data_IF_951295714292
#
_entry.id   IF_951295714292
#
_cell.length_a   1.000
_cell.length_b   1.000
_cell.length_c   1.000
_cell.angle_alpha   90.00
_cell.angle_beta   90.00
_cell.angle_gamma   90.00
#
_symmetry.space_group_name_H-M   'P 1'
#
loop_
_entity.id
_entity.type
_entity.pdbx_description
1 polymer ?
#
# COMPACT_ATOMS: atom_id res chain seq x y z
N UNK A 1 -28.17 8.27 2.35
CA UNK A 1 -26.75 8.79 1.71
C UNK A 1 -25.60 7.65 2.11
N UNK A 2 -26.44 6.15 1.82
CA UNK A 2 -25.41 5.05 2.03
C UNK A 2 -25.37 4.05 0.28
N UNK A 3 -24.31 3.82 0.50
CA UNK A 3 -24.33 2.49 -1.01
C UNK A 3 -23.86 3.22 -2.23
N UNK A 4 -22.65 2.16 -2.61
CA UNK A 4 -22.63 2.38 -4.11
C UNK A 4 -21.12 2.91 -4.25
N UNK A 5 -20.28 3.29 -3.18
CA UNK A 5 -19.10 3.69 -3.31
C UNK A 5 -18.20 2.75 -2.75
N UNK A 6 -17.57 1.53 -3.21
CA UNK A 6 -17.03 0.15 -2.95
C UNK A 6 -15.97 0.81 -2.07
N UNK A 7 -14.89 1.45 -2.25
CA UNK A 7 -14.06 1.52 -1.00
C UNK A 7 -13.89 2.29 0.04
N UNK A 8 -15.16 3.05 0.51
CA UNK A 8 -16.04 3.55 1.19
C UNK A 8 -16.62 2.20 2.02
N UNK A 9 -17.16 1.45 1.50
CA UNK A 9 -17.70 0.04 1.76
C UNK A 9 -16.87 -1.16 2.59
N UNK A 10 -15.78 -0.68 1.52
CA UNK A 10 -14.50 -1.76 2.02
C UNK A 10 -14.10 -1.41 3.23
N UNK A 11 -13.79 -0.05 3.51
CA UNK A 11 -13.49 0.51 4.96
C UNK A 11 -14.21 0.58 5.94
N UNK A 12 -15.45 0.48 5.80
CA UNK A 12 -16.48 0.23 7.03
C UNK A 12 -16.48 -1.26 7.20
N UNK A 13 -16.17 -1.97 6.37
CA UNK A 13 -16.18 -3.62 6.63
C UNK A 13 -14.83 -3.86 7.20
N UNK A 14 -13.47 -3.43 6.43
CA UNK A 14 -12.21 -3.56 6.86
C UNK A 14 -11.31 -2.39 7.38
N UNK A 15 -11.89 -2.23 9.02
CA UNK A 15 -11.62 -0.65 9.31
C UNK A 15 -10.10 -0.43 9.54
N UNK A 16 -9.34 0.12 8.95
CA UNK A 16 -7.67 0.97 8.78
C UNK A 16 -7.53 1.48 10.66
N UNK A 17 -7.10 1.14 11.40
CA UNK A 17 -6.99 1.44 12.74
C UNK A 17 -5.76 0.35 13.35
N UNK A 18 -5.18 0.76 13.95
CA UNK A 18 -3.67 0.31 14.83
C UNK A 18 -4.52 -0.93 15.87
N UNK A 19 -3.63 -2.00 15.88
CA UNK A 19 -4.31 -3.47 16.93
C UNK A 19 -5.81 -3.54 16.25
N UNK A 20 -6.07 -3.68 15.03
CA UNK A 20 -7.44 -4.15 14.40
C UNK A 20 -7.07 -5.36 14.10
N UNK A 21 -6.51 -6.18 14.15
CA UNK A 21 -5.84 -7.86 13.29
C UNK A 21 -4.39 -7.62 13.24
N UNK A 22 -4.40 -8.75 12.83
CA UNK A 22 -3.16 -9.32 12.65
C UNK A 22 -2.79 -9.64 10.73
N UNK A 23 -1.36 -9.44 11.22
CA UNK A 23 -1.17 -9.91 10.10
C UNK A 23 -0.76 -11.44 9.60
N UNK A 24 -0.94 -12.26 8.27
CA UNK A 24 -1.40 -11.92 7.44
C UNK A 24 -3.01 -12.36 7.71
N UNK A 25 -3.67 -12.40 8.60
CA UNK A 25 -4.91 -13.35 8.60
C UNK A 25 -6.07 -12.48 8.96
N UNK A 26 -5.89 -11.29 8.80
CA UNK A 26 -7.36 -9.96 9.12
C UNK A 26 -6.68 -8.71 8.26
N UNK A 27 -5.93 -9.69 7.26
CA UNK A 27 -6.10 -8.41 5.70
C UNK A 27 -7.24 -8.38 5.01
N UNK A 28 -7.32 -7.23 3.84
CA UNK A 28 -8.69 -7.01 3.47
C UNK A 28 -8.81 -7.87 2.49
N UNK A 29 -10.07 -7.79 1.11
CA UNK A 29 -10.18 -8.17 -0.10
C UNK A 29 -8.91 -7.51 -1.08
N UNK A 30 -8.31 -8.94 -1.98
CA UNK A 30 -7.95 -8.88 -2.92
C UNK A 30 -8.44 -8.96 -4.72
N UNK A 31 -8.18 -7.83 -5.57
CA UNK A 31 -8.64 -7.91 -6.66
C UNK A 31 -7.32 -7.73 -7.76
N UNK A 32 -7.67 -8.67 -9.02
CA UNK A 32 -6.68 -8.54 -9.79
C UNK A 32 -7.36 -7.04 -10.45
N UNK A 33 -6.22 -6.64 -11.29
CA UNK A 33 -6.38 -5.48 -12.23
C UNK A 33 -5.90 -5.61 -13.78
N UNK A 34 -6.02 -4.72 -14.70
CA UNK A 34 -5.86 -4.95 -15.44
C UNK A 34 -4.55 -3.60 -16.27
N UNK A 35 -4.26 -3.80 -16.41
CA UNK A 35 -3.18 -2.45 -17.19
C UNK A 35 -3.81 -1.67 -18.27
N UNK A 36 -3.67 -0.61 -18.51
CA UNK A 36 -4.11 -0.06 -19.28
C UNK A 36 -2.59 0.28 -19.85
N UNK A 37 -1.41 1.14 -18.65
CA UNK A 37 -0.23 1.55 -19.10
C UNK A 37 0.71 1.04 -17.65
N UNK A 38 1.58 0.03 -18.64
CA UNK A 38 2.61 -0.32 -17.82
C UNK A 38 2.10 -1.96 -17.74
N UNK A 39 2.88 -2.75 -16.26
CA UNK A 39 2.22 -4.52 -16.33
C UNK A 39 2.83 -4.72 -15.00
N UNK A 40 2.69 -5.88 -14.57
CA UNK A 40 3.04 -6.23 -12.99
C UNK A 40 4.81 -6.21 -12.92
N UNK A 41 5.30 -6.41 -14.31
CA UNK A 41 7.09 -6.04 -13.60
C UNK A 41 7.17 -4.93 -13.38
N UNK A 42 6.78 -4.11 -14.26
CA UNK A 42 7.24 -2.52 -14.03
C UNK A 42 6.91 -2.21 -12.47
N UNK A 43 5.59 -2.61 -12.30
CA UNK A 43 5.05 -2.16 -10.68
C UNK A 43 5.84 -2.92 -9.76
N UNK A 44 6.30 -3.98 -9.95
CA UNK A 44 7.23 -4.67 -8.73
C UNK A 44 8.65 -3.71 -8.68
N UNK A 45 9.53 -3.36 -9.94
CA UNK A 45 9.97 -2.62 -9.95
C UNK A 45 10.28 -1.09 -9.12
N UNK A 46 9.11 -0.97 -9.31
CA UNK A 46 8.47 0.88 -8.65
C UNK A 46 9.15 0.66 -6.95
N UNK A 47 8.71 -0.78 -6.42
CA UNK A 47 8.96 -0.87 -5.05
C UNK A 47 10.59 -1.33 -4.89
N UNK A 48 10.39 -1.81 -3.56
CA UNK A 48 11.94 -1.86 -2.98
C UNK A 48 12.20 -3.64 -3.23
N UNK A 49 13.79 -3.02 -2.98
CA UNK A 49 14.34 -4.61 -3.54
C UNK A 49 13.63 -5.85 -2.78
N UNK A 50 13.78 -5.78 -1.57
CA UNK A 50 13.12 -6.51 -0.07
C UNK A 50 12.19 -6.58 -0.65
N UNK A 51 11.04 -5.95 -0.42
CA UNK A 51 9.58 -5.98 -0.44
C UNK A 51 9.07 -6.98 -1.56
N UNK A 52 10.18 -6.87 -2.78
CA UNK A 52 9.77 -8.04 -4.10
C UNK A 52 9.18 -9.18 -3.67
N UNK A 53 9.68 -9.36 -2.47
CA UNK A 53 10.04 -10.96 -2.04
C UNK A 53 8.75 -11.60 -0.98
N UNK A 54 7.84 -10.36 -0.88
CA UNK A 54 6.80 -10.33 -0.16
C UNK A 54 5.62 -10.11 -0.76
N UNK A 55 5.16 -9.29 -1.85
CA UNK A 55 4.22 -9.28 -2.65
C UNK A 55 4.28 -9.89 -4.11
N UNK A 56 2.75 -10.00 -4.40
CA UNK A 56 2.84 -10.82 -5.73
C UNK A 56 1.97 -8.95 -6.51
N UNK A 57 2.76 -8.67 -7.39
CA UNK A 57 2.35 -7.23 -8.35
C UNK A 57 0.86 -7.70 -9.51
N UNK A 58 0.26 -6.91 -9.90
CA UNK A 58 -0.91 -7.02 -10.57
C UNK A 58 -2.72 -7.03 -9.80
N UNK A 59 -2.17 -6.84 -8.28
CA UNK A 59 -3.28 -6.92 -7.46
C UNK A 59 -3.67 -5.41 -6.96
N UNK A 60 -4.87 -5.16 -6.64
CA UNK A 60 -5.06 -4.26 -5.66
C UNK A 60 -5.66 -5.01 -4.17
N UNK A 61 -4.64 -4.47 -2.38
CA UNK A 61 -4.91 -5.39 -1.74
C UNK A 61 -5.96 -4.04 -1.01
N UNK A 62 -7.01 -4.31 -0.14
CA UNK A 62 -7.36 -3.23 0.79
C UNK A 62 -7.05 -3.71 2.23
N UNK A 63 -6.76 -3.23 2.86
CA UNK A 63 -6.31 -2.82 4.20
C UNK A 63 -4.85 -3.67 4.30
N UNK A 64 -4.03 -3.32 3.72
CA UNK A 64 -2.60 -3.47 3.69
C UNK A 64 -1.45 -2.76 2.76
N UNK A 65 -2.10 -1.80 2.00
CA UNK A 65 -1.22 -0.38 1.66
C UNK A 65 -1.76 0.26 0.99
N UNK A 66 -1.99 1.14 0.53
CA UNK A 66 -1.11 2.26 1.55
C UNK A 66 -1.84 3.20 2.28
N UNK A 67 -0.99 4.07 2.75
CA UNK A 67 -1.61 4.74 4.27
C UNK A 67 -1.76 4.11 5.46
N UNK A 68 -2.16 4.79 6.54
CA UNK A 68 -2.89 3.36 7.95
C UNK A 68 -3.22 4.32 8.99
N UNK A 69 -3.43 3.45 10.11
CA UNK A 69 -3.67 4.22 11.30
C UNK A 69 -3.29 4.91 11.57
N UNK A 70 -3.32 5.62 13.01
CA UNK A 70 -2.71 6.59 13.32
C UNK A 70 -1.24 6.34 14.61
N UNK A 71 -0.55 4.87 14.19
CA UNK A 71 0.36 4.65 15.00
C UNK A 71 0.72 3.37 14.19
N UNK A 72 2.48 3.23 13.95
CA UNK A 72 3.06 2.43 13.86
C UNK A 72 4.19 2.11 15.15
N UNK A 73 4.07 1.01 15.91
CA UNK A 73 5.02 0.57 16.56
C UNK A 73 6.90 0.73 16.36
N UNK A 74 6.56 -0.05 15.38
CA UNK A 74 8.45 -0.02 14.88
C UNK A 74 9.29 1.03 14.33
N UNK A 75 10.43 1.74 14.90
CA UNK A 75 10.84 2.82 14.82
C UNK A 75 9.54 4.11 14.78
N UNK A 76 8.78 4.11 15.77
CA UNK A 76 7.72 4.92 15.93
C UNK A 76 8.89 6.56 16.21
N UNK A 77 8.57 7.92 15.44
CA UNK A 77 7.22 7.46 14.28
C UNK A 77 7.89 7.35 12.87
N UNK A 78 8.84 6.64 12.59
CA UNK A 78 9.23 6.58 11.29
C UNK A 78 8.34 5.88 9.93
N UNK A 79 7.55 5.16 10.38
CA UNK A 79 7.10 4.50 9.33
C UNK A 79 5.46 5.03 9.74
N UNK A 80 4.91 6.28 10.03
CA UNK A 80 4.23 6.97 10.20
C UNK A 80 3.59 8.18 9.31
N UNK A 81 2.99 7.79 8.13
CA UNK A 81 2.80 8.68 6.99
C UNK A 81 1.73 8.17 6.07
N UNK A 82 1.45 8.70 4.75
CA UNK A 82 0.78 8.67 4.04
C UNK A 82 0.89 7.50 2.99
N UNK A 83 2.70 7.60 3.00
CA UNK A 83 3.22 6.64 2.20
C UNK A 83 4.07 5.39 3.17
N UNK A 84 3.72 5.59 4.72
CA UNK A 84 4.33 4.91 5.36
C UNK A 84 5.91 5.05 5.32
N UNK A 85 6.66 3.79 5.43
CA UNK A 85 7.86 3.47 5.57
C UNK A 85 9.07 3.03 3.58
N UNK A 86 8.45 3.89 2.83
CA UNK A 86 8.74 4.39 1.60
C UNK A 86 10.25 4.78 1.60
N UNK A 87 10.82 5.43 2.39
CA UNK A 87 11.88 5.56 2.77
C UNK A 87 13.01 5.04 3.64
N UNK A 88 12.47 4.22 4.46
CA UNK A 88 12.90 3.14 5.41
C UNK A 88 14.41 2.93 5.52
N UNK A 89 15.33 2.37 4.25
CA UNK A 89 16.97 3.04 3.55
C UNK A 89 17.01 4.08 2.89
N UNK A 90 16.69 5.22 3.20
CA UNK A 90 16.70 6.38 2.75
C UNK A 90 15.93 6.81 1.44
N UNK A 91 15.73 8.14 1.29
CA UNK A 91 14.69 9.09 0.60
C UNK A 91 14.76 8.16 -0.96
N UNK A 92 14.12 7.75 -1.63
CA UNK A 92 13.92 7.33 -2.96
C UNK A 92 15.21 6.46 -3.64
N UNK A 93 15.99 5.99 -2.42
CA UNK A 93 17.58 5.37 -2.84
C UNK A 93 16.87 3.98 -3.93
N UNK A 94 15.66 3.55 -3.46
CA UNK A 94 15.50 2.22 -4.00
C UNK A 94 16.55 0.88 -3.82
N UNK A 95 16.58 0.84 -2.71
CA UNK A 95 17.65 -0.10 -2.20
C UNK A 95 17.12 -0.13 -0.72
N UNK A 96 17.55 -2.20 -0.68
CA UNK A 96 16.85 -2.41 0.98
C UNK A 96 15.19 -2.28 0.54
N UNK A 97 14.94 -1.89 1.91
CA UNK A 97 13.40 -1.59 1.52
C UNK A 97 13.17 -0.11 1.48
N UNK A 98 13.44 0.84 0.63
CA UNK A 98 13.25 1.99 0.37
C UNK A 98 12.69 1.63 -1.38
N UNK A 99 11.15 2.53 -1.27
CA UNK A 99 10.86 2.54 -3.20
C UNK A 99 11.82 3.60 -3.77
N UNK A 100 11.49 2.99 -5.03
CA UNK A 100 11.74 4.72 -5.84
C UNK A 100 11.95 5.87 -5.87
N UNK A 101 12.42 6.47 -6.22
CA UNK A 101 12.29 7.97 -6.02
C UNK A 101 11.01 8.33 -6.94
N UNK A 102 10.43 7.62 -7.71
CA UNK A 102 9.69 7.71 -9.25
C UNK A 102 8.53 7.45 -8.24
N UNK A 103 7.71 6.67 -7.84
CA UNK A 103 6.67 6.15 -6.83
C UNK A 103 6.61 7.19 -5.60
N UNK A 104 7.37 7.42 -5.06
CA UNK A 104 7.80 8.51 -3.54
C UNK A 104 7.35 9.55 -3.84
N UNK A 105 7.48 10.04 -5.14
CA UNK A 105 7.32 11.68 -5.68
C UNK A 105 6.03 11.60 -6.57
N UNK A 106 5.39 10.53 -6.71
CA UNK A 106 3.67 10.32 -7.31
C UNK A 106 2.73 10.50 -6.31
N UNK A 107 1.88 10.99 -6.94
CA UNK A 107 0.28 10.58 -6.48
C UNK A 107 -0.53 9.54 -6.88
N UNK A 108 -1.44 9.21 -5.81
CA UNK A 108 -1.70 7.65 -6.28
C UNK A 108 -3.74 8.46 -6.14
N UNK A 109 -3.98 8.11 -7.99
CA UNK A 109 -5.40 8.25 -7.87
C UNK A 109 -6.52 7.37 -8.03
N UNK A 110 -7.37 7.69 -7.40
CA UNK A 110 -9.02 6.53 -7.06
C UNK A 110 -9.53 6.81 -8.08
N UNK A 111 -9.95 6.04 -9.34
CA UNK A 111 -11.33 6.62 -9.95
C UNK A 111 -12.22 5.31 -9.49
N UNK A 112 -13.29 5.94 -9.91
CA UNK A 112 -14.90 5.09 -10.00
C UNK A 112 -15.63 4.71 -11.24
N UNK A 113 -16.00 4.15 -11.52
CA UNK A 113 -17.05 3.59 -13.02
C UNK A 113 -18.40 3.21 -12.88
#
# INVERSE_FOLDING_TARGET
>A
MHGNNPAVFAFQKYPVKYNGGNCPKDNGPTTPVVYDVGDAQKTSELYSPNGRSEFVAGYIHFRHCIGGGGFFPEENPRQCGDFAAFDWDGYGTHHGWSTSKTIAEAAVLIFYR
#
